data_IF_179283922854
#
_entry.id   IF_179283922854
#
_cell.length_a   1.000
_cell.length_b   1.000
_cell.length_c   1.000
_cell.angle_alpha   90.00
_cell.angle_beta   90.00
_cell.angle_gamma   90.00
#
_symmetry.space_group_name_H-M   'P 1'
#
loop_
_entity.id
_entity.type
_entity.pdbx_description
1 polymer ?
#
# COMPACT_ATOMS: atom_id res chain seq x y z
N UNK A 1 -19.16 85.55 30.53
CA UNK A 1 -19.25 84.35 29.44
C UNK A 1 -18.02 83.37 29.49
N UNK A 2 -18.39 82.44 30.28
CA UNK A 2 -17.74 80.98 29.52
C UNK A 2 -16.40 80.42 29.93
N UNK A 3 -16.76 79.98 31.47
CA UNK A 3 -15.39 78.64 31.45
C UNK A 3 -16.61 77.78 32.26
N UNK A 4 -16.10 76.15 31.42
CA UNK A 4 -16.67 74.95 31.63
C UNK A 4 -16.70 74.10 30.89
N UNK A 5 -15.53 73.35 30.22
CA UNK A 5 -16.19 71.91 29.26
C UNK A 5 -14.77 71.28 29.19
N UNK A 6 -14.27 70.98 30.60
CA UNK A 6 -13.77 69.45 30.62
C UNK A 6 -13.95 68.83 31.52
N UNK A 7 -14.45 67.48 31.52
CA UNK A 7 -14.35 66.41 32.40
C UNK A 7 -16.04 65.56 32.20
N UNK A 8 -16.52 64.70 30.81
CA UNK A 8 -17.13 63.89 30.74
C UNK A 8 -16.79 62.88 29.67
N UNK A 9 -15.71 62.24 29.59
CA UNK A 9 -15.39 61.30 28.31
C UNK A 9 -14.47 60.27 28.75
N UNK A 10 -14.28 59.65 30.45
CA UNK A 10 -13.76 58.59 30.77
C UNK A 10 -14.53 57.48 31.45
N UNK A 11 -15.67 56.83 30.85
CA UNK A 11 -15.83 55.80 31.66
C UNK A 11 -16.84 54.88 30.58
N UNK A 12 -16.31 54.21 29.82
CA UNK A 12 -16.82 52.90 29.51
C UNK A 12 -16.05 51.98 28.33
N UNK A 13 -14.73 51.70 28.65
CA UNK A 13 -14.13 50.39 28.08
C UNK A 13 -14.20 49.27 29.05
N UNK A 14 -15.41 48.67 29.16
CA UNK A 14 -15.23 47.22 29.75
C UNK A 14 -15.02 46.41 28.84
N UNK A 15 -13.26 46.12 28.97
CA UNK A 15 -12.72 45.10 28.36
C UNK A 15 -13.38 44.26 28.76
N UNK A 16 -14.26 43.36 27.74
CA UNK A 16 -14.85 42.04 27.46
C UNK A 16 -13.48 40.98 27.34
N UNK A 17 -12.85 41.15 28.06
CA UNK A 17 -11.52 39.96 28.55
C UNK A 17 -12.27 38.61 28.66
N UNK A 18 -12.89 37.68 27.43
CA UNK A 18 -13.31 36.74 27.51
C UNK A 18 -12.00 35.67 28.37
N UNK A 19 -12.23 35.34 29.53
CA UNK A 19 -11.20 34.64 29.74
C UNK A 19 -11.23 33.27 28.86
N UNK A 20 -10.63 33.24 28.35
CA UNK A 20 -10.26 31.99 27.45
C UNK A 20 -9.65 30.60 28.45
N UNK A 21 -10.73 30.34 28.92
CA UNK A 21 -10.85 28.92 30.00
C UNK A 21 -9.92 28.03 29.32
N UNK A 22 -8.60 28.08 29.20
CA UNK A 22 -7.92 26.38 28.95
C UNK A 22 -8.31 25.37 28.99
N UNK A 23 -9.41 24.41 28.27
CA UNK A 23 -9.19 23.43 28.30
C UNK A 23 -8.65 22.71 29.34
N UNK A 24 -8.52 22.36 30.59
CA UNK A 24 -7.61 21.38 31.18
C UNK A 24 -8.63 20.09 31.39
N UNK A 25 -7.98 19.11 31.27
CA UNK A 25 -7.91 17.68 31.44
C UNK A 25 -7.36 16.76 33.15
N UNK A 26 -8.93 16.47 33.83
CA UNK A 26 -8.16 16.15 35.07
C UNK A 26 -7.31 14.51 34.86
N UNK A 27 -6.89 14.11 34.08
CA UNK A 27 -6.39 12.92 33.94
C UNK A 27 -5.12 12.91 33.20
N UNK A 28 -4.94 14.09 32.32
CA UNK A 28 -3.69 15.10 31.63
C UNK A 28 -2.93 16.13 32.58
N UNK A 29 -1.89 15.92 33.34
CA UNK A 29 -1.49 16.68 34.20
C UNK A 29 -0.02 17.65 33.38
N UNK A 30 0.12 18.78 34.02
CA UNK A 30 1.35 19.65 32.90
C UNK A 30 2.51 18.79 32.73
N UNK A 31 2.69 17.77 33.46
CA UNK A 31 4.06 17.21 33.73
C UNK A 31 3.92 15.73 32.26
N UNK A 32 2.48 15.05 31.90
CA UNK A 32 1.94 14.50 30.69
C UNK A 32 2.45 14.53 29.78
N UNK A 33 3.76 13.55 29.01
CA UNK A 33 4.28 12.94 27.90
C UNK A 33 3.67 14.15 26.81
N UNK A 34 2.03 13.96 26.84
CA UNK A 34 1.53 14.18 25.37
C UNK A 34 0.63 16.01 25.98
N UNK A 35 0.82 16.46 27.13
CA UNK A 35 0.27 17.44 27.61
C UNK A 35 -0.23 18.50 26.44
N UNK A 36 1.01 19.07 26.08
CA UNK A 36 1.00 19.98 25.00
C UNK A 36 0.32 19.72 23.43
N UNK A 37 0.24 18.61 23.11
CA UNK A 37 -0.01 17.82 21.87
C UNK A 37 -1.99 17.87 22.38
N UNK A 38 -2.35 17.38 23.46
CA UNK A 38 -3.39 16.96 24.15
C UNK A 38 -4.48 18.28 23.84
N UNK A 39 -3.48 19.51 24.79
CA UNK A 39 -4.10 21.07 24.91
C UNK A 39 -4.70 21.46 23.79
N UNK A 40 -3.06 21.35 22.90
CA UNK A 40 -3.47 22.04 21.71
C UNK A 40 -4.79 21.62 20.63
N UNK A 41 -4.84 20.38 20.63
CA UNK A 41 -5.60 20.05 19.67
C UNK A 41 -7.40 19.88 20.56
N UNK A 42 -7.42 20.44 21.88
CA UNK A 42 -8.42 20.36 21.89
C UNK A 42 -8.89 21.77 22.31
N UNK A 43 -8.37 22.51 22.86
CA UNK A 43 -8.23 24.18 21.81
C UNK A 43 -8.92 24.78 20.85
N UNK A 44 -8.29 23.52 19.60
CA UNK A 44 -8.21 23.78 18.65
C UNK A 44 -9.85 23.46 17.97
N UNK A 45 -10.23 22.07 19.04
CA UNK A 45 -11.99 21.42 18.50
C UNK A 45 -11.41 19.94 17.97
N UNK A 46 -10.41 19.77 17.95
CA UNK A 46 -10.05 18.39 16.81
C UNK A 46 -9.88 17.51 18.12
N UNK A 47 -9.80 17.71 19.08
CA UNK A 47 -10.14 16.41 20.27
C UNK A 47 -11.43 16.73 21.40
N UNK A 48 -12.32 16.31 21.73
CA UNK A 48 -12.69 16.72 22.37
C UNK A 48 -12.44 15.45 24.16
N UNK A 49 -12.65 16.03 25.35
CA UNK A 49 -12.66 15.31 26.55
C UNK A 49 -14.15 14.82 27.01
N UNK A 50 -13.93 14.18 27.51
CA UNK A 50 -15.36 13.55 28.41
C UNK A 50 -16.38 14.67 29.19
N UNK A 51 -17.50 14.16 29.62
CA UNK A 51 -18.44 15.22 30.89
C UNK A 51 -18.02 15.42 32.16
N UNK A 52 -17.01 14.18 32.49
CA UNK A 52 -16.64 14.34 33.87
C UNK A 52 -14.90 14.96 33.84
N UNK A 53 -14.58 15.62 32.85
CA UNK A 53 -13.53 16.36 32.56
C UNK A 53 -12.13 15.90 32.64
N UNK A 54 -12.51 14.46 32.39
CA UNK A 54 -11.13 13.45 31.56
C UNK A 54 -11.11 13.37 30.12
N UNK A 55 -9.93 12.81 29.77
CA UNK A 55 -9.27 12.86 28.37
C UNK A 55 -9.33 11.65 27.84
N UNK A 56 -9.01 10.36 28.96
CA UNK A 56 -8.83 9.20 29.25
C UNK A 56 -7.24 8.82 28.17
N UNK A 57 -6.40 9.47 28.31
CA UNK A 57 -5.59 9.19 27.11
C UNK A 57 -5.15 8.02 26.87
N UNK A 58 -4.77 6.75 27.80
CA UNK A 58 -4.72 5.96 27.65
C UNK A 58 -5.63 4.74 27.21
N UNK A 59 -7.01 5.41 26.87
CA UNK A 59 -7.92 4.47 26.20
C UNK A 59 -7.55 3.98 24.72
N UNK A 60 -8.04 2.91 24.10
CA UNK A 60 -7.74 2.80 22.79
C UNK A 60 -8.89 3.38 21.90
N UNK A 61 -8.58 3.53 20.83
CA UNK A 61 -8.77 4.51 19.95
C UNK A 61 -9.66 3.27 18.86
N UNK A 62 -10.77 4.10 18.50
CA UNK A 62 -11.83 2.61 17.43
C UNK A 62 -11.14 3.44 15.98
N UNK A 63 -11.59 2.77 15.03
CA UNK A 63 -11.06 3.52 13.82
C UNK A 63 -12.39 4.20 13.33
N UNK A 64 -13.52 4.24 13.66
CA UNK A 64 -14.50 5.41 13.82
C UNK A 64 -13.88 6.85 14.46
N UNK A 65 -13.54 6.92 15.43
CA UNK A 65 -13.22 7.45 16.33
C UNK A 65 -12.26 8.31 15.42
N UNK A 66 -11.06 7.78 15.27
CA UNK A 66 -10.06 8.35 14.27
C UNK A 66 -10.40 8.99 13.41
N UNK A 67 -11.05 8.59 12.22
CA UNK A 67 -11.60 9.44 11.35
C UNK A 67 -12.34 10.90 11.47
N UNK A 68 -12.93 10.41 12.79
CA UNK A 68 -13.77 11.85 13.20
C UNK A 68 -12.51 12.94 13.63
N UNK A 69 -11.38 12.23 14.10
CA UNK A 69 -10.19 13.13 14.53
C UNK A 69 -9.62 13.83 13.60
N UNK A 70 -9.23 12.68 12.90
CA UNK A 70 -8.57 13.06 11.26
C UNK A 70 -9.27 13.94 10.42
N UNK A 71 -10.45 13.63 10.12
CA UNK A 71 -11.16 15.25 9.48
C UNK A 71 -11.15 16.72 10.17
N UNK A 72 -11.44 16.08 11.40
CA UNK A 72 -11.01 17.80 12.14
C UNK A 72 -9.74 18.67 12.44
N UNK A 73 -8.51 17.51 12.39
CA UNK A 73 -6.94 17.90 12.36
C UNK A 73 -7.08 18.19 10.56
N UNK A 74 -7.49 17.88 10.08
CA UNK A 74 -7.35 18.43 8.67
C UNK A 74 -8.14 19.29 8.44
N UNK A 75 -9.53 20.18 8.98
CA UNK A 75 -10.09 21.35 8.79
C UNK A 75 -11.23 20.67 7.45
N UNK A 76 -11.48 19.62 7.32
CA UNK A 76 -12.35 19.07 6.59
C UNK A 76 -13.91 18.69 6.73
N UNK A 77 -14.32 19.00 8.03
CA UNK A 77 -15.76 18.90 8.66
C UNK A 77 -16.71 19.39 7.82
N UNK A 78 -16.37 20.42 6.59
CA UNK A 78 -17.39 20.83 6.26
C UNK A 78 -17.57 20.00 4.40
N UNK A 79 -16.52 19.40 4.36
CA UNK A 79 -15.95 18.75 2.78
C UNK A 79 -17.17 17.67 2.95
N UNK A 80 -17.99 18.31 1.33
CA UNK A 80 -18.59 17.40 1.18
C UNK A 80 -18.67 16.30 0.81
N UNK A 81 -19.02 14.96 1.28
CA UNK A 81 -18.82 13.49 1.17
C UNK A 81 -19.64 12.99 -0.27
N UNK A 82 -18.77 12.45 -0.86
CA UNK A 82 -19.25 11.53 -2.01
C UNK A 82 -20.77 10.80 -2.03
N UNK A 83 -20.80 10.47 -0.44
CA UNK A 83 -22.04 9.74 -0.28
C UNK A 83 -22.20 7.83 -0.88
N UNK A 84 -20.74 7.69 -1.44
CA UNK A 84 -20.50 6.39 -2.24
C UNK A 84 -19.67 6.02 -1.64
N UNK A 85 -19.43 4.89 -0.78
CA UNK A 85 -18.66 4.06 0.38
C UNK A 85 -18.40 2.85 -0.59
N UNK A 86 -17.45 1.90 -0.19
CA UNK A 86 -17.70 0.57 -1.07
C UNK A 86 -17.99 -0.66 0.25
N UNK A 87 -18.15 -0.27 1.26
CA UNK A 87 -18.07 -0.73 2.50
C UNK A 87 -19.89 -0.99 3.12
N UNK A 88 -19.81 -2.28 3.13
CA UNK A 88 -20.89 -3.65 3.73
C UNK A 88 -21.09 -2.79 5.27
N UNK A 89 -20.26 -2.88 6.23
CA UNK A 89 -20.67 -2.17 7.20
C UNK A 89 -20.70 -1.11 7.69
N UNK A 90 -20.91 -0.28 7.09
CA UNK A 90 -21.62 1.04 6.77
C UNK A 90 -23.34 1.33 6.78
N UNK A 91 -23.93 1.96 7.47
CA UNK A 91 -25.09 2.58 7.47
C UNK A 91 -24.92 4.20 7.60
N UNK A 92 -25.97 4.78 6.50
CA UNK A 92 -26.36 6.31 6.23
C UNK A 92 -26.82 7.16 8.07
N UNK A 93 -27.23 5.83 8.74
CA UNK A 93 -27.39 6.72 10.18
C UNK A 93 -26.34 6.48 11.14
N UNK A 94 -25.27 5.97 10.86
CA UNK A 94 -24.39 6.00 11.89
C UNK A 94 -23.73 7.43 11.96
N UNK A 95 -22.87 7.91 13.06
CA UNK A 95 -22.37 9.20 13.46
C UNK A 95 -21.38 9.58 12.91
N UNK A 96 -20.70 8.20 12.91
CA UNK A 96 -19.07 8.43 11.51
C UNK A 96 -19.19 8.34 10.27
N UNK A 97 -20.48 7.98 9.48
CA UNK A 97 -20.50 7.56 8.33
C UNK A 97 -20.08 8.69 7.49
N UNK A 98 -20.28 10.26 7.64
CA UNK A 98 -20.00 11.58 6.65
C UNK A 98 -18.33 11.45 7.13
N UNK A 99 -17.94 11.47 8.29
CA UNK A 99 -16.29 11.30 8.59
C UNK A 99 -15.27 10.12 7.79
N UNK A 100 -15.82 8.86 7.93
CA UNK A 100 -15.50 8.09 7.40
C UNK A 100 -15.62 8.16 5.93
N UNK A 101 -16.61 8.85 5.19
CA UNK A 101 -16.75 8.84 3.70
C UNK A 101 -15.37 10.09 3.37
N UNK A 102 -15.79 11.08 4.14
CA UNK A 102 -14.76 12.16 3.97
C UNK A 102 -13.33 11.93 3.59
N UNK A 103 -12.75 11.06 4.62
CA UNK A 103 -10.92 10.71 4.47
C UNK A 103 -11.22 9.31 3.66
N UNK A 104 -12.09 8.20 3.22
CA UNK A 104 -11.74 7.71 1.85
C UNK A 104 -12.17 8.35 0.75
N UNK A 105 -13.10 9.50 0.37
CA UNK A 105 -12.35 10.56 -0.56
C UNK A 105 -11.06 11.44 -0.16
N UNK A 106 -10.69 11.59 0.72
CA UNK A 106 -9.37 12.08 0.39
C UNK A 106 -8.05 11.21 -0.09
N UNK A 107 -8.63 9.93 0.23
CA UNK A 107 -7.95 8.61 -0.12
C UNK A 107 -7.00 8.27 1.00
N UNK A 108 -6.95 8.59 2.19
CA UNK A 108 -6.34 8.25 3.19
C UNK A 108 -6.24 7.23 3.88
N UNK A 109 -8.07 6.58 3.81
CA UNK A 109 -8.40 5.41 4.50
C UNK A 109 -8.65 4.43 3.20
N UNK A 110 -8.40 3.06 3.49
CA UNK A 110 -8.62 2.04 2.54
C UNK A 110 -9.59 1.03 3.65
N UNK A 111 -10.31 0.33 3.42
CA UNK A 111 -11.32 -0.38 3.62
C UNK A 111 -10.33 -1.91 3.73
N UNK A 112 -11.08 -3.27 4.01
CA UNK A 112 -10.42 -4.05 4.25
C UNK A 112 -10.80 -5.20 2.84
N UNK A 113 -9.87 -5.86 2.42
CA UNK A 113 -10.53 -6.69 1.24
C UNK A 113 -11.36 -7.70 1.26
N UNK A 114 -12.18 -7.86 2.26
CA UNK A 114 -13.68 -8.43 2.60
C UNK A 114 -14.82 -7.04 2.42
N UNK A 115 -14.73 -5.90 2.06
CA UNK A 115 -15.21 -4.64 1.51
C UNK A 115 -16.12 -4.15 2.83
N UNK A 116 -15.24 -4.56 3.84
CA UNK A 116 -15.77 -3.94 5.28
C UNK A 116 -14.89 -2.66 5.82
N UNK A 117 -15.42 -1.87 6.46
CA UNK A 117 -14.53 -0.93 7.25
C UNK A 117 -13.82 -1.26 8.45
N UNK A 118 -14.65 -1.93 9.13
CA UNK A 118 -14.62 -2.53 10.84
C UNK A 118 -14.58 -0.80 11.14
N UNK A 119 -15.19 -0.20 12.01
CA UNK A 119 -15.48 1.18 12.45
C UNK A 119 -15.24 1.04 13.80
N UNK A 120 -15.85 0.20 14.64
CA UNK A 120 -15.94 -0.28 15.97
C UNK A 120 -14.55 -0.87 16.27
N UNK A 121 -13.49 -1.50 15.48
CA UNK A 121 -12.77 -1.99 15.94
C UNK A 121 -11.58 -1.32 16.12
N UNK A 122 -10.78 -1.22 16.75
CA UNK A 122 -9.27 -0.34 17.34
C UNK A 122 -8.05 -0.14 16.29
N UNK A 123 -7.75 1.34 16.21
CA UNK A 123 -7.10 0.95 15.38
C UNK A 123 -5.32 1.20 15.55
N UNK A 124 -4.86 0.10 15.06
CA UNK A 124 -3.26 -0.14 15.07
C UNK A 124 -2.55 0.85 15.07
N UNK A 125 -1.32 1.11 15.98
CA UNK A 125 -0.12 2.54 15.66
C UNK A 125 0.05 1.85 14.20
N UNK A 126 0.32 0.88 13.95
CA UNK A 126 0.89 0.98 12.32
C UNK A 126 0.02 2.09 11.28
N UNK A 127 -1.15 1.01 11.36
CA UNK A 127 -2.48 2.23 10.38
C UNK A 127 -2.44 3.19 10.45
N UNK A 128 -2.52 3.65 11.97
CA UNK A 128 -2.36 5.73 12.23
C UNK A 128 -1.41 5.73 12.04
N UNK A 129 -0.22 5.74 11.78
CA UNK A 129 0.52 6.38 11.36
C UNK A 129 1.06 6.39 9.89
N UNK A 130 0.48 5.49 9.57
CA UNK A 130 0.41 5.09 7.32
C UNK A 130 -0.17 6.11 7.14
N UNK A 131 -1.69 6.14 7.60
CA UNK A 131 -2.67 7.02 7.29
C UNK A 131 -2.31 8.48 7.22
N UNK A 132 -1.52 9.29 8.48
CA UNK A 132 -1.46 10.01 9.12
C UNK A 132 0.21 10.95 7.80
N UNK A 133 0.94 9.80 7.68
CA UNK A 133 2.42 9.76 6.18
C UNK A 133 1.28 10.13 5.23
N UNK A 134 0.63 9.61 5.18
CA UNK A 134 -0.32 10.02 3.70
C UNK A 134 -0.96 10.85 3.68
N UNK A 135 -0.39 11.81 4.59
CA UNK A 135 -1.08 13.42 5.16
C UNK A 135 0.10 14.53 4.42
N UNK A 136 0.81 14.20 3.91
CA UNK A 136 2.42 14.76 3.78
C UNK A 136 3.22 14.61 3.05
N UNK A 137 3.37 15.37 1.91
CA UNK A 137 3.34 15.88 0.62
C UNK A 137 4.80 15.37 0.13
N UNK A 138 5.76 14.80 1.21
CA UNK A 138 7.62 14.90 0.89
C UNK A 138 7.80 14.38 -0.62
N UNK A 139 8.38 14.28 -1.10
CA UNK A 139 9.59 13.51 -1.95
C UNK A 139 11.10 13.07 -1.11
N UNK A 140 10.52 11.94 0.30
CA UNK A 140 11.73 11.11 0.76
C UNK A 140 12.18 10.11 -0.60
N UNK A 141 13.34 10.11 -0.68
CA UNK A 141 13.68 8.62 -1.09
C UNK A 141 13.78 7.57 0.35
N UNK A 142 12.54 7.47 0.77
CA UNK A 142 12.09 6.91 2.08
C UNK A 142 12.82 5.24 2.01
N UNK A 143 13.60 4.92 2.38
CA UNK A 143 13.88 3.54 2.59
C UNK A 143 13.97 2.42 3.32
N UNK A 144 13.77 1.43 3.61
CA UNK A 144 13.85 0.75 4.62
C UNK A 144 14.89 0.96 6.42
N UNK A 145 15.56 1.72 5.85
CA UNK A 145 16.37 2.02 6.35
C UNK A 145 16.55 3.07 7.82
N UNK A 146 15.11 3.54 7.18
CA UNK A 146 14.77 4.43 8.63
C UNK A 146 14.19 3.46 9.37
N UNK A 147 13.84 2.07 9.79
CA UNK A 147 13.69 1.42 10.26
C UNK A 147 14.47 0.92 11.33
N UNK A 148 15.54 0.72 11.17
CA UNK A 148 16.82 0.15 12.00
C UNK A 148 16.81 0.94 12.84
N UNK A 149 16.48 1.97 12.97
CA UNK A 149 16.80 2.25 14.38
C UNK A 149 16.38 1.95 15.62
N UNK A 150 14.82 0.86 15.05
CA UNK A 150 13.79 0.18 15.99
C UNK A 150 14.48 -1.00 16.74
N UNK A 151 14.34 -1.52 18.27
CA UNK A 151 14.35 -2.60 18.11
C UNK A 151 13.44 -3.41 18.13
N UNK A 152 12.01 -3.22 17.61
CA UNK A 152 11.18 -4.35 16.83
C UNK A 152 10.67 -4.48 15.81
N UNK A 153 11.96 -3.37 14.81
CA UNK A 153 11.90 -3.69 13.15
C UNK A 153 11.42 -4.77 12.61
N UNK A 154 11.65 -5.98 13.32
CA UNK A 154 11.53 -7.64 12.95
C UNK A 154 9.87 -7.95 12.85
N UNK A 155 9.32 -7.21 13.76
CA UNK A 155 7.92 -7.33 14.29
C UNK A 155 7.09 -6.56 12.82
N UNK A 156 7.49 -5.82 12.15
CA UNK A 156 6.94 -4.74 11.21
C UNK A 156 6.82 -5.62 9.68
N UNK A 157 5.38 -5.56 9.55
CA UNK A 157 4.83 -6.62 8.35
C UNK A 157 5.31 -6.01 7.25
N UNK A 158 5.31 -6.86 6.39
CA UNK A 158 6.23 -6.51 5.11
C UNK A 158 5.24 -4.95 4.46
N UNK A 159 3.93 -5.58 4.01
CA UNK A 159 3.13 -4.48 3.78
C UNK A 159 3.07 -2.65 4.41
N UNK A 160 3.85 -2.39 5.81
CA UNK A 160 3.56 -1.78 6.53
C UNK A 160 5.18 -0.80 6.42
N UNK A 161 6.10 -1.60 5.73
CA UNK A 161 7.72 -1.05 5.82
C UNK A 161 7.51 0.41 4.94
N UNK A 162 6.61 0.23 4.15
CA UNK A 162 6.99 1.73 3.21
C UNK A 162 6.32 2.92 3.79
N UNK A 163 5.07 2.83 4.37
CA UNK A 163 4.30 3.84 5.01
C UNK A 163 4.94 4.03 6.10
N UNK A 164 5.59 3.42 7.28
CA UNK A 164 6.12 3.49 8.60
C UNK A 164 7.31 4.35 8.11
N UNK A 165 8.51 3.82 7.31
CA UNK A 165 9.53 4.43 6.64
C UNK A 165 9.06 5.62 6.34
N UNK A 166 8.20 5.91 5.88
CA UNK A 166 7.63 7.23 5.27
C UNK A 166 7.16 7.85 6.91
N UNK A 167 6.25 7.49 7.39
CA UNK A 167 6.03 8.34 8.92
C UNK A 167 7.33 8.83 9.99
N UNK A 168 8.29 7.99 9.76
CA UNK A 168 9.08 7.73 10.48
C UNK A 168 10.62 8.90 9.89
N UNK A 169 10.53 8.83 8.62
CA UNK A 169 11.37 10.00 7.94
C UNK A 169 10.79 11.57 8.05
N UNK A 170 9.52 11.50 8.45
CA UNK A 170 8.97 12.78 9.01
C UNK A 170 8.20 12.97 10.03
N UNK A 171 9.18 12.65 10.83
CA UNK A 171 8.82 12.77 12.66
C UNK A 171 7.48 12.18 12.73
N UNK A 172 6.64 11.35 12.06
CA UNK A 172 4.96 11.02 12.44
C UNK A 172 5.18 9.65 13.20
N UNK A 173 6.07 9.43 14.33
CA UNK A 173 6.10 8.30 15.02
C UNK A 173 5.94 8.82 16.55
N UNK A 174 5.25 8.08 17.80
CA UNK A 174 5.58 8.13 19.10
C UNK A 174 6.89 7.80 19.51
N UNK A 175 7.66 8.50 20.34
CA UNK A 175 8.84 8.21 20.70
C UNK A 175 8.44 8.22 22.36
N UNK A 176 7.76 8.19 23.13
CA UNK A 176 7.25 7.81 24.34
C UNK A 176 6.40 6.28 24.38
N UNK A 177 7.35 5.91 25.59
CA UNK A 177 8.47 5.90 26.66
C UNK A 177 9.60 5.80 26.03
N UNK A 178 9.88 4.85 25.04
CA UNK A 178 11.37 4.88 24.60
C UNK A 178 10.97 5.00 22.54
N UNK A 179 12.06 6.27 22.30
CA UNK A 179 11.88 6.21 21.14
C UNK A 179 12.69 5.57 19.98
N UNK A 180 12.97 4.63 20.46
CA UNK A 180 13.60 3.12 19.62
C UNK A 180 12.96 2.09 19.52
N UNK A 181 11.39 2.12 20.14
CA UNK A 181 10.60 1.05 20.01
C UNK A 181 9.11 1.74 18.99
N UNK A 182 8.70 1.44 18.39
CA UNK A 182 7.49 1.52 17.77
C UNK A 182 6.27 0.83 18.06
N UNK A 183 6.35 -0.55 18.94
CA UNK A 183 5.23 -1.42 19.00
C UNK A 183 4.16 -1.51 17.80
N UNK A 184 4.51 -2.26 16.85
CA UNK A 184 3.92 -1.91 15.39
C UNK A 184 2.41 -2.39 15.18
N UNK A 185 2.86 -3.59 16.53
CA UNK A 185 1.19 -4.71 16.11
C UNK A 185 0.24 -3.94 17.65
N UNK A 186 0.26 -2.64 18.42
CA UNK A 186 -0.48 -2.60 19.16
C UNK A 186 -1.63 -1.57 18.88
N UNK A 187 -2.27 -1.65 19.79
CA UNK A 187 -3.67 -0.64 19.82
C UNK A 187 -3.30 0.55 19.72
N UNK A 188 -3.61 1.65 19.33
CA UNK A 188 -3.64 3.05 19.39
C UNK A 188 -4.32 3.68 20.65
N UNK A 189 -3.71 4.73 21.41
CA UNK A 189 -3.84 5.44 22.61
C UNK A 189 -4.76 6.68 22.01
N UNK A 190 -5.20 7.32 22.65
CA UNK A 190 -5.88 8.70 22.54
C UNK A 190 -4.91 9.81 22.95
N UNK A 191 -3.99 8.98 23.67
CA UNK A 191 -2.67 10.15 23.55
C UNK A 191 -2.04 9.98 22.59
N UNK A 192 -1.02 8.68 22.17
CA UNK A 192 -0.99 8.48 21.22
C UNK A 192 -1.47 9.39 19.70
N UNK A 193 -2.39 8.60 19.11
CA UNK A 193 -3.13 9.73 18.46
C UNK A 193 -3.37 11.26 18.64
N UNK A 194 -3.50 11.70 19.89
CA UNK A 194 -3.49 12.77 19.61
C UNK A 194 -1.72 13.52 19.54
N UNK A 195 -0.38 12.69 19.82
CA UNK A 195 0.72 13.42 19.89
C UNK A 195 0.68 13.50 17.84
N UNK A 196 0.30 12.58 17.60
CA UNK A 196 0.55 12.02 15.50
C UNK A 196 -0.29 13.25 15.24
N UNK A 197 -1.16 13.33 15.67
CA UNK A 197 -2.57 14.69 14.81
C UNK A 197 -1.82 15.33 15.04
N UNK A 198 -0.96 15.93 16.36
CA UNK A 198 -0.34 17.34 16.77
C UNK A 198 1.23 17.61 15.81
N UNK A 199 1.95 16.53 15.56
CA UNK A 199 2.97 16.44 14.78
C UNK A 199 2.76 16.99 13.33
N UNK A 200 1.44 16.20 12.42
CA UNK A 200 1.14 16.75 11.47
C UNK A 200 0.47 17.79 11.23
N UNK A 201 -0.18 18.25 12.28
CA UNK A 201 -0.35 20.08 12.50
C UNK A 201 0.47 21.11 12.53
N UNK A 202 2.14 20.31 13.30
CA UNK A 202 3.03 21.63 13.56
C UNK A 202 3.71 21.83 12.72
N UNK A 203 3.54 20.72 12.09
CA UNK A 203 4.80 20.70 10.68
C UNK A 203 4.26 21.43 9.12
N UNK A 204 2.69 21.42 9.11
CA UNK A 204 2.27 22.40 7.86
C UNK A 204 2.38 21.31 6.99
N UNK A 205 2.27 19.84 6.87
CA UNK A 205 2.48 19.29 5.94
C UNK A 205 1.13 18.07 5.83
N UNK A 206 0.39 19.47 5.83
CA UNK A 206 -1.33 18.91 5.00
C UNK A 206 -0.86 19.09 3.64
N UNK A 207 -0.72 18.17 2.46
CA UNK A 207 -0.95 17.96 1.34
C UNK A 207 -1.66 19.42 0.89
N UNK A 208 -1.42 20.42 -0.27
CA UNK A 208 -1.51 21.44 -0.75
C UNK A 208 -3.45 20.57 -1.44
N UNK A 209 -3.33 19.37 -1.45
CA UNK A 209 -4.68 18.09 -1.76
C UNK A 209 -5.88 18.86 -1.03
N UNK A 210 -4.96 19.16 0.51
CA UNK A 210 -6.54 19.18 1.27
C UNK A 210 -6.70 20.38 1.94
N UNK A 211 -5.42 21.24 1.62
CA UNK A 211 -6.04 22.83 1.75
C UNK A 211 -6.94 23.28 0.96
N UNK A 212 -7.16 22.79 -0.16
CA UNK A 212 -8.18 23.34 -1.42
C UNK A 212 -9.05 22.97 -1.66
N UNK A 213 -10.53 23.51 -1.42
CA UNK A 213 -12.14 22.88 -1.83
C UNK A 213 -11.37 23.03 -3.09
N UNK A 214 -12.38 21.73 -3.55
CA UNK A 214 -12.57 21.89 -4.87
C UNK A 214 -11.18 20.49 -5.41
N UNK A 215 -10.63 19.80 -5.04
CA UNK A 215 -9.99 18.76 -5.39
C UNK A 215 -10.48 17.27 -6.46
N UNK A 216 -10.89 17.68 -7.15
CA UNK A 216 -11.38 16.76 -7.81
C UNK A 216 -10.31 15.84 -9.09
N UNK A 217 -9.26 16.57 -9.06
CA UNK A 217 -8.17 16.68 -10.38
C UNK A 217 -6.70 16.71 -9.92
N UNK A 218 -6.54 15.89 -8.43
CA UNK A 218 -5.01 16.04 -7.72
C UNK A 218 -4.84 14.51 -7.69
N UNK A 219 -3.54 14.94 -8.93
CA UNK A 219 -2.79 13.10 -9.01
C UNK A 219 -1.75 13.10 -8.58
N UNK A 220 -1.28 11.94 -7.72
CA UNK A 220 -0.22 11.89 -7.03
C UNK A 220 0.74 11.01 -8.05
N UNK A 221 2.02 11.25 -7.86
CA UNK A 221 2.78 9.48 -8.70
C UNK A 221 3.23 9.23 -7.68
N UNK A 222 3.16 7.82 -7.39
CA UNK A 222 3.46 6.93 -6.51
C UNK A 222 4.37 6.33 -7.20
N UNK A 223 4.92 4.82 -6.47
CA UNK A 223 5.58 3.95 -7.32
C UNK A 223 5.57 2.55 -6.89
N UNK A 224 5.19 1.46 -7.67
CA UNK A 224 5.68 -0.10 -7.40
C UNK A 224 7.06 -0.36 -6.68
N UNK A 225 7.41 -1.55 -6.24
CA UNK A 225 8.35 -2.06 -6.18
C UNK A 225 9.04 -2.41 -7.52
N UNK A 226 10.04 -1.77 -7.84
CA UNK A 226 10.77 -2.36 -9.04
C UNK A 226 11.19 -3.63 -9.42
N UNK A 227 10.95 -4.50 -10.73
CA UNK A 227 11.55 -5.88 -10.98
C UNK A 227 12.37 -5.48 -12.45
N UNK A 228 13.55 -5.23 -12.19
CA UNK A 228 14.46 -5.53 -13.06
C UNK A 228 14.50 -3.73 -13.40
N UNK A 229 15.45 -3.56 -15.14
CA UNK A 229 15.51 -1.98 -14.74
C UNK A 229 15.07 -1.76 -16.56
N UNK A 230 13.68 -2.50 -16.84
CA UNK A 230 12.77 -2.25 -18.08
C UNK A 230 11.24 -2.64 -17.38
N UNK A 231 10.79 -2.09 -16.57
CA UNK A 231 9.21 -1.74 -15.82
C UNK A 231 9.71 -0.22 -15.87
N UNK A 232 8.36 0.09 -15.94
CA UNK A 232 7.49 1.38 -14.95
C UNK A 232 7.15 1.22 -13.70
N UNK A 233 7.42 1.89 -12.86
CA UNK A 233 7.10 1.81 -11.51
C UNK A 233 5.98 2.80 -11.05
N UNK A 234 5.71 3.50 -11.95
CA UNK A 234 5.07 4.81 -11.58
C UNK A 234 3.71 4.17 -11.95
N UNK A 235 3.39 4.72 -10.80
CA UNK A 235 1.57 4.95 -10.79
C UNK A 235 0.83 5.95 -10.36
N UNK A 236 -0.37 6.66 -11.24
CA UNK A 236 -1.03 7.65 -10.38
C UNK A 236 -2.34 7.04 -9.87
N UNK A 237 -2.42 7.62 -8.50
CA UNK A 237 -3.08 7.38 -7.78
C UNK A 237 -4.21 8.94 -7.34
N UNK A 238 -4.82 8.89 -8.21
CA UNK A 238 -6.20 9.60 -7.75
C UNK A 238 -6.58 9.62 -6.88
N UNK A 239 -8.26 10.25 -6.75
CA UNK A 239 -9.15 10.38 -5.45
C UNK A 239 -10.10 9.42 -5.44
N UNK A 240 -10.47 8.84 -6.74
CA UNK A 240 -11.14 7.76 -6.17
C UNK A 240 -10.66 6.38 -7.54
N UNK A 241 -9.52 6.18 -8.30
CA UNK A 241 -8.70 5.31 -8.18
C UNK A 241 -7.52 5.28 -8.40
N UNK A 242 -6.64 3.83 -8.47
CA UNK A 242 -5.08 4.62 -8.90
C UNK A 242 -5.26 4.14 -10.04
N UNK A 243 -3.73 4.26 -11.15
CA UNK A 243 -3.83 3.86 -12.16
C UNK A 243 -2.86 3.52 -12.31
N UNK A 244 -2.48 1.91 -12.88
CA UNK A 244 -0.88 1.50 -13.09
C UNK A 244 -0.98 1.60 -14.15
N UNK A 245 0.41 1.60 -14.61
CA UNK A 245 0.83 2.67 -16.10
C UNK A 245 1.05 1.18 -16.91
N UNK A 246 1.31 1.46 -18.06
CA UNK A 246 2.29 0.32 -18.92
C UNK A 246 3.80 0.38 -18.26
N UNK A 247 4.07 -1.40 -18.61
CA UNK A 247 5.24 -1.03 -17.78
C UNK A 247 5.32 -1.72 -16.44
N UNK A 248 4.10 -1.50 -15.66
CA UNK A 248 4.30 -2.25 -14.10
C UNK A 248 4.24 -3.52 -14.00
N UNK A 249 4.56 -4.02 -13.20
CA UNK A 249 5.06 -5.55 -12.81
C UNK A 249 4.62 -5.63 -11.41
N UNK A 250 4.02 -7.33 -12.07
CA UNK A 250 3.26 -7.67 -10.62
C UNK A 250 3.38 -8.75 -10.53
N UNK A 251 4.12 -9.09 -9.12
CA UNK A 251 4.32 -11.13 -8.70
C UNK A 251 2.84 -11.79 -8.65
N UNK A 252 3.18 -12.61 -9.32
CA UNK A 252 1.66 -13.50 -9.24
C UNK A 252 1.85 -15.01 -8.63
N UNK A 253 0.92 -16.07 -8.95
CA UNK A 253 1.11 -17.36 -8.52
C UNK A 253 -0.12 -17.88 -10.05
N UNK A 254 0.41 -18.85 -10.10
CA UNK A 254 -0.34 -19.53 -10.97
C UNK A 254 -1.70 -20.43 -9.77
N UNK A 255 -2.67 -20.53 -10.73
CA UNK A 255 -3.74 -20.98 -9.90
C UNK A 255 -3.95 -22.38 -10.72
N UNK A 256 -3.70 -23.07 -11.59
CA UNK A 256 -3.77 -24.36 -11.99
C UNK A 256 -2.70 -24.64 -12.43
N UNK A 257 -2.08 -25.75 -12.16
CA UNK A 257 -0.97 -27.08 -12.74
C UNK A 257 -1.31 -27.04 -14.16
N UNK A 258 -0.24 -26.53 -15.12
CA UNK A 258 -0.56 -27.49 -16.58
C UNK A 258 0.67 -27.81 -16.91
N UNK A 259 0.89 -28.41 -18.19
CA UNK A 259 2.29 -29.10 -18.72
C UNK A 259 1.74 -28.64 -20.79
N UNK A 260 3.22 -28.63 -21.34
CA UNK A 260 2.75 -28.31 -22.48
C UNK A 260 2.76 -29.69 -23.35
N UNK A 261 2.55 -30.60 -22.89
CA UNK A 261 2.26 -32.10 -23.49
C UNK A 261 0.45 -31.89 -23.93
N UNK A 262 -0.09 -31.73 -22.85
CA UNK A 262 -1.50 -31.26 -22.45
C UNK A 262 -2.13 -29.99 -23.08
N UNK A 263 -1.49 -29.00 -22.64
CA UNK A 263 -2.30 -27.53 -23.02
C UNK A 263 -2.33 -27.83 -24.40
N UNK A 264 -3.23 -26.30 -24.29
CA UNK A 264 -3.16 -26.10 -26.27
C UNK A 264 -3.71 -24.64 -26.39
N UNK A 265 -3.47 -23.68 -27.42
CA UNK A 265 -3.66 -22.68 -27.65
C UNK A 265 -5.03 -22.45 -26.78
N UNK A 266 -5.68 -21.15 -26.44
CA UNK A 266 -6.64 -20.75 -26.28
C UNK A 266 -7.58 -21.57 -24.80
N UNK A 267 -6.37 -22.19 -24.10
CA UNK A 267 -7.31 -22.94 -22.78
C UNK A 267 -6.98 -21.80 -22.03
N UNK A 268 -8.13 -21.69 -20.80
CA UNK A 268 -8.04 -20.59 -20.22
C UNK A 268 -6.48 -20.85 -19.52
N UNK A 269 -5.75 -19.72 -18.49
CA UNK A 269 -5.06 -19.64 -17.74
C UNK A 269 -5.29 -18.52 -16.94
N UNK A 270 -5.17 -19.02 -15.27
CA UNK A 270 -5.18 -17.61 -14.09
C UNK A 270 -4.35 -18.20 -13.15
N UNK A 271 -3.96 -16.83 -12.94
CA UNK A 271 -2.83 -16.53 -11.94
C UNK A 271 -3.55 -15.39 -10.47
N UNK A 272 -2.90 -15.78 -9.47
CA UNK A 272 -3.41 -14.94 -8.36
C UNK A 272 -2.63 -14.44 -7.66
N UNK A 273 -3.05 -12.65 -7.08
CA UNK A 273 -2.17 -12.28 -6.39
C UNK A 273 -2.23 -12.40 -5.10
N UNK A 274 -0.65 -13.07 -5.10
CA UNK A 274 -0.47 -14.07 -3.54
C UNK A 274 -0.72 -12.95 -1.92
N UNK A 275 -0.06 -11.58 -2.30
CA UNK A 275 -0.30 -10.69 -1.24
C UNK A 275 -0.73 -9.68 -1.71
N UNK A 276 -1.71 -8.54 -0.62
CA UNK A 276 -2.12 -7.61 -1.02
C UNK A 276 -0.78 -6.41 -1.99
N UNK A 277 -1.26 -5.57 -2.89
CA UNK A 277 -0.07 -4.70 -3.25
C UNK A 277 -0.69 -3.88 -3.10
N UNK A 278 0.85 -2.57 -2.80
CA UNK A 278 0.73 -1.20 -2.41
C UNK A 278 1.77 -1.16 -3.42
N UNK A 279 1.57 0.25 -3.30
CA UNK A 279 2.80 1.31 -3.39
C UNK A 279 3.76 1.12 -2.73
N UNK A 280 5.02 1.92 -2.84
CA UNK A 280 6.19 1.93 -1.88
C UNK A 280 5.31 3.00 -0.98
N UNK A 281 4.81 4.30 -1.37
CA UNK A 281 4.62 5.08 -0.43
C UNK A 281 3.05 4.65 0.32
N UNK A 282 2.55 3.08 0.13
CA UNK A 282 1.81 2.68 0.74
C UNK A 282 -0.07 2.74 0.54
N UNK A 283 0.03 3.20 -0.87
CA UNK A 283 -1.61 3.24 -1.28
C UNK A 283 -1.58 1.78 -1.32
N UNK A 284 -2.69 0.99 -0.80
CA UNK A 284 -2.97 -0.11 -1.56
C UNK A 284 -3.50 0.05 -2.91
N UNK A 285 -3.51 -1.01 -3.56
CA UNK A 285 -4.03 -1.32 -5.04
C UNK A 285 -4.58 -2.34 -5.16
N UNK A 286 -4.61 -3.18 -4.97
CA UNK A 286 -4.97 -4.63 -5.07
C UNK A 286 -5.15 -5.50 -3.94
N UNK A 287 -5.92 -6.63 -3.32
CA UNK A 287 -5.97 -6.98 -2.50
C UNK A 287 -5.44 -8.43 -3.05
N UNK A 288 -4.50 -9.36 -1.93
CA UNK A 288 -4.51 -10.79 -2.30
C UNK A 288 -5.88 -11.86 -2.82
N UNK A 289 -5.88 -12.59 -3.90
CA UNK A 289 -6.77 -13.23 -4.42
C UNK A 289 -7.38 -12.53 -5.51
N UNK A 290 -6.84 -11.50 -6.12
CA UNK A 290 -7.18 -11.00 -6.92
C UNK A 290 -6.96 -11.87 -8.05
N UNK A 291 -7.71 -11.77 -8.97
CA UNK A 291 -7.39 -13.63 -10.04
C UNK A 291 -6.68 -12.56 -11.71
N UNK A 292 -6.29 -12.53 -12.41
CA UNK A 292 -5.86 -12.73 -13.41
C UNK A 292 -6.11 -13.47 -14.19
N UNK A 293 -7.32 -13.39 -15.54
CA UNK A 293 -7.61 -14.47 -16.22
C UNK A 293 -7.03 -13.89 -17.87
N UNK A 294 -7.37 -14.79 -18.71
CA UNK A 294 -6.72 -14.77 -20.08
C UNK A 294 -6.77 -16.15 -20.40
N UNK A 295 -5.93 -16.19 -21.65
CA UNK A 295 -5.62 -17.75 -22.54
C UNK A 295 -4.45 -17.53 -22.98
N UNK A 296 -3.87 -18.87 -23.01
CA UNK A 296 -2.68 -19.67 -23.75
C UNK A 296 -2.95 -19.21 -25.12
N UNK A 297 -1.76 -18.37 -25.50
CA UNK A 297 -1.58 -17.48 -27.07
C UNK A 297 -0.98 -18.35 -28.19
N UNK A 298 -0.03 -19.04 -27.43
CA UNK A 298 1.05 -19.96 -28.15
C UNK A 298 1.79 -21.29 -27.48
N UNK A 299 1.89 -22.51 -27.99
CA UNK A 299 2.71 -23.59 -27.04
C UNK A 299 3.32 -23.81 -28.09
N UNK A 300 4.92 -23.71 -27.88
CA UNK A 300 5.96 -24.19 -29.19
C UNK A 300 6.68 -25.32 -28.16
N UNK A 301 6.47 -26.76 -28.88
CA UNK A 301 7.09 -27.83 -28.62
C UNK A 301 8.86 -27.94 -28.65
N UNK A 302 9.78 -28.59 -28.23
CA UNK A 302 11.02 -28.54 -28.31
C UNK A 302 10.87 -29.42 -29.51
N UNK A 303 12.21 -29.22 -30.76
CA UNK A 303 12.32 -29.78 -32.12
C UNK A 303 13.77 -30.39 -31.99
N UNK A 304 14.12 -31.37 -32.67
CA UNK A 304 15.29 -32.05 -32.68
C UNK A 304 16.70 -30.62 -33.24
N UNK A 305 16.20 -30.01 -33.65
CA UNK A 305 17.36 -29.01 -33.67
C UNK A 305 16.77 -27.21 -33.16
N UNK A 306 15.52 -26.98 -32.95
CA UNK A 306 15.52 -25.86 -32.28
C UNK A 306 14.93 -26.53 -30.89
N UNK A 307 15.81 -26.29 -29.39
CA UNK A 307 15.44 -26.91 -28.32
C UNK A 307 14.71 -26.15 -27.31
N UNK A 308 13.98 -24.92 -27.91
CA UNK A 308 13.00 -23.87 -27.21
C UNK A 308 11.99 -24.49 -27.05
N UNK A 309 11.42 -24.65 -26.08
CA UNK A 309 9.59 -24.35 -25.82
C UNK A 309 9.34 -23.00 -24.86
N UNK A 310 8.00 -22.92 -25.57
CA UNK A 310 7.24 -21.56 -25.24
C UNK A 310 6.37 -22.02 -25.06
N UNK A 311 5.43 -21.32 -24.33
CA UNK A 311 4.58 -20.70 -23.79
C UNK A 311 4.17 -19.11 -23.89
N UNK A 312 3.06 -18.79 -24.92
CA UNK A 312 2.89 -17.17 -24.26
C UNK A 312 1.33 -17.59 -24.05
N UNK A 313 1.09 -16.25 -22.97
CA UNK A 313 -0.51 -16.20 -22.86
C UNK A 313 -0.17 -14.36 -22.58
N UNK A 314 -1.43 -14.41 -22.86
CA UNK A 314 -2.70 -13.02 -22.44
C UNK A 314 -3.64 -12.94 -21.42
N UNK A 315 -3.53 -12.01 -20.90
CA UNK A 315 -4.12 -11.53 -19.29
C UNK A 315 -4.95 -10.32 -19.99
N UNK A 316 -6.76 -10.80 -20.07
CA UNK A 316 -7.37 -9.92 -20.19
C UNK A 316 -8.36 -9.46 -19.35
N UNK A 317 -8.45 -10.17 -18.07
CA UNK A 317 -9.46 -9.59 -17.33
C UNK A 317 -8.59 -9.45 -16.43
N UNK A 318 -8.53 -8.69 -14.89
CA UNK A 318 -8.41 -9.29 -13.52
C UNK A 318 -9.95 -8.68 -12.95
N UNK A 319 -9.73 -9.97 -12.00
CA UNK A 319 -11.14 -9.49 -11.63
C UNK A 319 -10.65 -9.74 -9.50
N UNK A 320 -11.41 -8.82 -9.13
CA UNK A 320 -11.36 -8.90 -7.60
C UNK A 320 -12.43 -9.98 -6.45
N UNK A 321 -11.60 -10.60 -5.26
CA UNK A 321 -12.26 -10.95 -4.63
C UNK A 321 -13.20 -10.71 -4.18
N UNK A 322 -13.99 -9.40 -4.08
CA UNK A 322 -15.11 -8.76 -4.61
C UNK A 322 -16.17 -9.38 -5.55
N UNK A 323 -15.70 -9.92 -6.64
CA UNK A 323 -16.31 -10.30 -8.06
C UNK A 323 -16.31 -9.01 -8.70
N UNK A 324 -15.68 -7.42 -8.14
CA UNK A 324 -15.42 -6.49 -9.28
C UNK A 324 -14.56 -6.94 -10.39
N UNK A 325 -14.78 -6.84 -12.02
CA UNK A 325 -13.80 -7.24 -12.52
C UNK A 325 -13.38 -5.92 -13.23
N UNK A 326 -12.04 -6.20 -14.36
CA UNK A 326 -11.49 -4.80 -14.83
C UNK A 326 -10.92 -5.50 -15.84
N UNK A 327 -11.09 -5.04 -17.24
CA UNK A 327 -10.09 -5.28 -18.39
C UNK A 327 -9.00 -4.66 -18.30
N UNK A 328 -7.98 -5.88 -18.55
CA UNK A 328 -6.49 -5.44 -18.55
C UNK A 328 -5.48 -5.67 -19.95
N UNK A 329 -4.67 -5.35 -20.22
CA UNK A 329 -3.60 -5.94 -21.03
C UNK A 329 -2.05 -6.26 -20.44
N UNK A 330 -2.38 -7.47 -20.30
CA UNK A 330 -1.12 -7.79 -19.36
C UNK A 330 -0.21 -9.01 -19.84
N UNK A 331 1.01 -9.21 -20.06
CA UNK A 331 1.31 -10.41 -20.39
C UNK A 331 2.60 -11.18 -19.03
N UNK A 332 3.45 -12.40 -19.42
CA UNK A 332 4.75 -12.26 -18.47
C UNK A 332 5.58 -11.36 -18.83
N UNK A 333 6.25 -10.94 -17.64
CA UNK A 333 7.05 -10.16 -17.82
C UNK A 333 8.61 -10.95 -17.96
N UNK A 334 9.59 -10.35 -19.26
CA UNK A 334 10.10 -10.85 -19.55
C UNK A 334 11.30 -9.97 -19.12
N UNK A 335 12.71 -10.10 -18.58
CA UNK A 335 13.40 -9.01 -18.78
C UNK A 335 14.34 -9.47 -19.88
N UNK A 336 14.97 -8.14 -20.44
CA UNK A 336 16.38 -7.87 -20.92
C UNK A 336 17.02 -7.90 -19.73
N UNK A 337 17.80 -8.71 -18.93
CA UNK A 337 18.29 -8.08 -17.49
C UNK A 337 18.57 -9.64 -16.72
N UNK A 338 19.13 -10.45 -16.69
CA UNK A 338 20.11 -11.73 -16.43
C UNK A 338 19.42 -12.19 -14.90
N UNK A 339 19.30 -13.36 -15.10
CA UNK A 339 19.88 -14.31 -14.19
C UNK A 339 21.30 -14.68 -14.76
N UNK A 340 22.89 -13.79 -13.77
CA UNK A 340 23.64 -14.40 -13.84
C UNK A 340 23.76 -15.86 -13.86
N UNK A 341 23.68 -16.49 -14.68
CA UNK A 341 24.54 -17.92 -14.88
C UNK A 341 25.62 -17.83 -15.14
N UNK A 342 26.14 -17.29 -14.46
CA UNK A 342 27.93 -17.20 -14.25
C UNK A 342 28.49 -18.34 -14.63
N UNK A 343 28.65 -18.64 -16.17
CA UNK A 343 29.33 -19.47 -16.63
C UNK A 343 30.09 -18.97 -17.97
N UNK A 344 31.37 -19.15 -18.37
CA UNK A 344 31.70 -19.32 -19.60
C UNK A 344 31.72 -20.19 -20.21
N UNK A 345 31.51 -20.94 -21.51
CA UNK A 345 31.18 -21.66 -21.99
C UNK A 345 32.76 -21.64 -22.68
N UNK A 346 32.99 -22.87 -21.87
CA UNK A 346 34.54 -23.64 -22.70
C UNK A 346 34.83 -25.09 -22.03
N UNK A 347 34.66 -25.67 -23.16
CA UNK A 347 34.82 -27.15 -23.37
C UNK A 347 33.71 -28.11 -23.06
N UNK A 348 32.59 -28.07 -23.99
CA UNK A 348 32.08 -29.51 -23.87
C UNK A 348 33.00 -30.66 -24.29
N UNK A 349 33.23 -31.71 -23.53
CA UNK A 349 33.17 -33.40 -23.81
C UNK A 349 32.07 -33.45 -23.19
N UNK A 350 31.67 -34.55 -23.60
CA UNK A 350 30.69 -35.65 -23.76
C UNK A 350 30.75 -36.78 -22.31
N UNK A 351 30.58 -36.78 -21.07
CA UNK A 351 30.05 -37.42 -20.23
C UNK A 351 29.33 -36.93 -19.36
N UNK A 352 27.59 -38.03 -19.68
CA UNK A 352 26.39 -37.55 -18.15
C UNK A 352 26.91 -37.79 -16.79
N UNK A 353 26.61 -36.66 -16.48
CA UNK A 353 26.12 -36.91 -14.84
C UNK A 353 25.59 -35.46 -14.61
N UNK A 354 24.17 -35.23 -13.50
CA UNK A 354 23.31 -34.59 -12.88
C UNK A 354 24.69 -33.79 -11.99
N UNK A 355 24.52 -32.76 -11.95
CA UNK A 355 24.42 -31.28 -10.63
C UNK A 355 23.64 -30.76 -10.29
N UNK A 356 22.64 -30.75 -9.59
CA UNK A 356 21.67 -29.70 -9.51
C UNK A 356 22.61 -28.26 -8.84
N UNK A 357 22.79 -26.75 -8.86
CA UNK A 357 23.71 -26.05 -8.43
C UNK A 357 22.08 -24.94 -7.95
N UNK A 358 21.47 -24.87 -6.75
CA UNK A 358 20.44 -23.87 -6.34
C UNK A 358 21.21 -23.54 -4.94
N UNK A 359 22.32 -22.17 -5.31
CA UNK A 359 22.61 -21.45 -4.42
C UNK A 359 23.21 -19.93 -4.90
N UNK A 360 22.89 -18.57 -4.66
CA UNK A 360 22.28 -18.30 -3.65
C UNK A 360 22.44 -16.59 -4.18
N UNK A 361 21.46 -15.79 -3.31
CA UNK A 361 21.69 -14.32 -2.58
C UNK A 361 21.37 -13.22 -3.75
N UNK A 362 20.30 -13.24 -3.69
CA UNK A 362 19.68 -11.80 -4.53
C UNK A 362 18.20 -12.07 -4.78
N UNK A 363 17.24 -11.62 -3.60
CA UNK A 363 15.38 -11.95 -3.88
C UNK A 363 15.10 -11.83 -5.04
N UNK A 364 15.10 -12.88 -6.08
CA UNK A 364 14.48 -13.00 -7.55
C UNK A 364 13.90 -14.69 -7.51
N UNK A 365 12.67 -14.17 -7.11
CA UNK A 365 11.99 -15.82 -7.10
C UNK A 365 11.56 -16.35 -8.22
N UNK A 366 12.57 -17.27 -8.92
CA UNK A 366 12.38 -18.16 -10.51
C UNK A 366 11.22 -18.70 -10.00
N UNK A 367 10.21 -19.29 -10.47
CA UNK A 367 9.04 -20.73 -10.13
C UNK A 367 10.25 -21.79 -9.91
N UNK A 368 10.22 -22.35 -9.09
CA UNK A 368 10.76 -23.65 -9.92
C UNK A 368 9.86 -24.73 -10.34
N UNK A 369 10.80 -24.51 -11.49
CA UNK A 369 10.36 -25.74 -12.78
C UNK A 369 10.60 -26.47 -12.61
N UNK A 370 10.42 -27.89 -11.30
CA UNK A 370 10.97 -28.83 -11.28
C UNK A 370 11.07 -30.35 -12.15
N UNK A 371 12.04 -30.85 -12.48
CA UNK A 371 12.22 -31.88 -13.23
C UNK A 371 12.62 -32.54 -12.67
N UNK A 372 12.23 -34.50 -13.08
CA UNK A 372 12.35 -35.44 -12.65
C UNK A 372 13.30 -36.40 -13.37
N UNK A 373 14.18 -37.57 -13.28
CA UNK A 373 14.48 -38.81 -13.89
C UNK A 373 14.32 -39.95 -13.34
N UNK A 374 14.13 -40.79 -14.41
CA UNK A 374 13.37 -41.64 -14.53
C UNK A 374 12.05 -42.66 -14.26
N UNK A 375 10.70 -41.00 -14.67
CA UNK A 375 9.73 -41.16 -15.49
C UNK A 375 9.23 -40.73 -16.52
N UNK A 376 9.36 -40.89 -17.82
CA UNK A 376 9.41 -39.88 -18.95
C UNK A 376 9.02 -38.22 -18.91
N UNK A 377 9.82 -37.32 -17.99
CA UNK A 377 9.87 -36.36 -17.51
C UNK A 377 11.24 -35.75 -16.99
N UNK A 378 11.31 -34.60 -17.48
CA UNK A 378 13.25 -34.20 -17.26
C UNK A 378 13.22 -33.16 -18.18
N UNK A 379 14.28 -32.09 -17.18
CA UNK A 379 14.24 -31.15 -18.17
C UNK A 379 15.38 -30.26 -17.99
N UNK A 380 15.73 -28.82 -18.27
CA UNK A 380 16.48 -28.01 -17.90
C UNK A 380 16.08 -26.40 -17.85
N UNK A 381 16.47 -25.65 -17.34
CA UNK A 381 16.50 -24.12 -16.86
C UNK A 381 17.02 -23.43 -17.89
N UNK A 382 15.70 -22.53 -18.47
CA UNK A 382 15.78 -21.78 -19.62
C UNK A 382 15.83 -20.02 -19.35
N UNK A 383 16.17 -19.46 -19.98
CA UNK A 383 16.45 -18.12 -19.87
C UNK A 383 14.86 -17.43 -20.77
N UNK A 384 14.17 -16.41 -19.87
CA UNK A 384 13.15 -16.07 -20.72
C UNK A 384 14.20 -15.05 -21.55
N UNK A 385 13.76 -15.00 -22.92
CA UNK A 385 14.32 -14.06 -24.08
C UNK A 385 13.11 -13.68 -24.70
N UNK A 386 12.45 -12.98 -24.83
CA UNK A 386 11.46 -12.88 -25.91
C UNK A 386 10.84 -10.99 -26.00
N UNK A 387 11.47 -10.14 -26.50
CA UNK A 387 10.60 -8.89 -27.03
C UNK A 387 9.27 -9.02 -27.61
N UNK A 388 7.79 -8.87 -26.80
CA UNK A 388 6.66 -8.64 -27.60
C UNK A 388 5.71 -9.68 -27.02
N UNK A 389 4.62 -9.84 -26.43
CA UNK A 389 3.92 -10.15 -25.93
C UNK A 389 3.91 -11.62 -25.07
N UNK A 390 4.03 -11.30 -23.53
CA UNK A 390 3.82 -12.14 -22.39
C UNK A 390 4.43 -13.79 -23.15
N UNK A 391 5.41 -13.69 -23.34
CA UNK A 391 6.41 -15.51 -23.70
C UNK A 391 7.19 -15.74 -22.77
N UNK A 392 6.64 -17.00 -22.14
CA UNK A 392 7.62 -18.32 -21.20
C UNK A 392 8.36 -18.79 -22.20
N UNK A 393 9.78 -18.34 -22.38
CA UNK A 393 10.79 -19.28 -22.67
C UNK A 393 11.54 -20.15 -22.10
N UNK A 394 11.52 -21.72 -22.46
CA UNK A 394 12.74 -22.52 -21.51
C UNK A 394 13.20 -23.68 -23.02
N UNK A 395 14.74 -23.63 -22.72
CA UNK A 395 15.16 -24.55 -23.36
C UNK A 395 15.12 -26.13 -22.88
N UNK A 396 14.53 -26.81 -23.30
CA UNK A 396 14.42 -28.37 -23.29
C UNK A 396 15.02 -29.12 -24.39
N UNK A 397 15.38 -30.78 -23.74
CA UNK A 397 15.50 -31.58 -24.52
C UNK A 397 14.15 -32.12 -25.53
N UNK A 398 14.73 -32.36 -26.71
CA UNK A 398 13.69 -32.82 -27.19
C UNK A 398 12.97 -34.03 -26.66
N UNK A 399 12.13 -34.47 -26.54
CA UNK A 399 10.89 -35.60 -26.07
C UNK A 399 10.44 -34.91 -24.71
N UNK A 400 10.74 -33.94 -24.30
CA UNK A 400 10.24 -33.12 -22.55
C UNK A 400 9.44 -32.13 -23.04
N UNK A 401 8.53 -32.06 -21.73
CA UNK A 401 7.35 -30.88 -21.47
C UNK A 401 7.31 -29.78 -20.52
N UNK A 402 7.67 -28.83 -20.72
CA UNK A 402 7.18 -28.01 -19.27
C UNK A 402 6.34 -28.32 -18.71
N UNK A 403 6.69 -28.60 -17.23
CA UNK A 403 5.35 -28.20 -16.23
C UNK A 403 5.49 -27.27 -15.33
N UNK A 404 4.08 -26.44 -15.17
CA UNK A 404 4.08 -25.21 -14.37
C UNK A 404 3.34 -26.18 -13.46
N UNK A 405 3.10 -26.08 -12.05
CA UNK A 405 2.52 -26.35 -11.33
C UNK A 405 1.78 -25.13 -10.23
N UNK A 406 0.60 -25.31 -9.68
CA UNK A 406 0.31 -24.48 -8.75
C UNK A 406 1.35 -24.11 -7.96
N UNK A 407 0.84 -22.82 -7.71
CA UNK A 407 1.62 -22.10 -6.91
C UNK A 407 2.83 -21.22 -7.60
N UNK A 408 3.26 -21.80 -8.85
CA UNK A 408 4.59 -20.76 -9.59
C UNK A 408 4.21 -19.85 -9.47
N UNK A 409 5.71 -19.36 -9.36
CA UNK A 409 5.27 -17.57 -9.17
C UNK A 409 5.89 -16.78 -10.78
N UNK A 410 4.89 -16.23 -11.48
CA UNK A 410 5.18 -15.60 -12.90
C UNK A 410 4.82 -14.24 -12.55
N UNK A 411 5.73 -13.36 -12.59
CA UNK A 411 5.43 -11.77 -12.92
C UNK A 411 4.85 -11.19 -14.10
N UNK A 412 4.25 -10.43 -14.06
CA UNK A 412 3.18 -10.20 -15.35
C UNK A 412 3.54 -8.81 -15.41
N UNK A 413 3.30 -8.20 -16.95
CA UNK A 413 3.93 -6.54 -17.05
C UNK A 413 2.38 -6.66 -17.68
N UNK A 414 1.84 -5.19 -17.41
CA UNK A 414 0.89 -4.45 -17.70
C UNK A 414 1.33 -3.91 -19.38
N UNK A 415 0.34 -3.97 -20.18
CA UNK A 415 0.58 -3.32 -21.65
C UNK A 415 0.55 -2.15 -21.92
N UNK A 416 -0.81 -2.09 -20.82
CA UNK A 416 -1.74 -0.81 -21.34
C UNK A 416 -2.13 -0.09 -19.96
N UNK A 417 -2.70 0.73 -19.65
CA UNK A 417 -2.58 1.54 -18.27
C UNK A 417 -4.18 1.14 -17.64
N UNK A 418 -4.28 0.37 -16.78
CA UNK A 418 -5.77 0.44 -15.97
C UNK A 418 -5.80 1.21 -14.48
N UNK A 419 -6.95 1.63 -14.85
CA UNK A 419 -7.88 2.31 -13.46
C UNK A 419 -8.44 1.04 -12.81
N UNK A 420 -7.73 1.52 -11.87
CA UNK A 420 -8.67 0.21 -10.29
C UNK A 420 -9.19 1.39 -9.93
N UNK A 421 -10.56 1.39 -9.18
CA UNK A 421 -11.09 1.90 -8.07
C UNK A 421 -10.09 1.75 -6.85
N UNK A 422 -10.60 2.47 -6.13
CA UNK A 422 -9.53 2.56 -4.75
C UNK A 422 -10.89 2.73 -3.41
#
# INVERSE_FOLDING_TARGET
KKIAATVLSSLLLLTNGAMAFALEFTDVPEDYWAYEAITKLAEDGVITGYPDKSFKPDASVTREEFSGMLVKALNKETMEASGCVPYTDLSKNMWSYSDINRINDLGLVVGYPDNTFKPANNITKTEAMIVLANTIKENCACNAKELDIFKDNAEIRDWAKGGLSKAVANDIYVKYPDPTVLSPNAQATRAEIADLLYKVRKQGILMAKYQKEGASNISTLEHLKLYGDKGSNEVQVKRLYAQLQTGNIVETALVSAFTTKKAAAGEEIKLTLTKDLYTEEGTFLLPAGTIFQGVITEIINPKLFNRNAKVGFNLTKLVLPSGKTYDISAGAATESGLIETGYTMRNFKRDFITTAAVIGVGAGMGALIGLTDHSDEGAIIGTCSGAGAGVLTAAVIPGYHLQFKEGDLIRIKFNEPVEIDR
#
